data_IF_041595574214
#
_entry.id   IF_041595574214
#
_cell.length_a   1.000
_cell.length_b   1.000
_cell.length_c   1.000
_cell.angle_alpha   90.00
_cell.angle_beta   90.00
_cell.angle_gamma   90.00
#
_symmetry.space_group_name_H-M   'P 1'
#
loop_
_entity.id
_entity.type
_entity.pdbx_description
1 polymer ?
#
# COMPACT_ATOMS: atom_id res chain seq x y z
N UNK A 1 15.88 5.21 2.33
CA UNK A 1 16.10 6.29 1.49
C UNK A 1 16.78 5.50 0.20
N UNK A 2 16.14 5.27 -1.07
CA UNK A 2 16.48 5.81 -2.15
C UNK A 2 17.13 6.68 -2.63
N UNK A 3 17.87 6.31 -3.62
CA UNK A 3 18.83 6.84 -4.09
C UNK A 3 18.08 8.12 -5.51
N UNK A 4 17.97 9.30 -5.07
CA UNK A 4 17.10 9.77 -5.84
C UNK A 4 17.73 9.65 -7.48
N UNK A 5 18.89 9.30 -7.76
CA UNK A 5 18.96 9.90 -9.75
C UNK A 5 18.88 8.35 -9.93
N UNK A 6 18.87 7.36 -9.29
CA UNK A 6 18.76 5.92 -9.28
C UNK A 6 16.92 5.50 -9.48
N UNK A 7 16.31 6.25 -8.75
CA UNK A 7 15.02 6.13 -8.95
C UNK A 7 14.11 7.13 -10.14
N UNK A 8 14.97 8.15 -10.39
CA UNK A 8 15.00 8.85 -11.73
C UNK A 8 14.58 8.37 -12.65
N UNK A 9 16.00 7.73 -12.85
CA UNK A 9 16.53 6.59 -14.05
C UNK A 9 15.53 5.26 -14.31
N UNK A 10 15.12 5.23 -13.02
CA UNK A 10 14.76 3.41 -12.66
C UNK A 10 12.62 3.69 -13.72
N UNK A 11 12.51 4.54 -13.01
CA UNK A 11 10.87 5.75 -13.73
C UNK A 11 10.90 5.77 -15.18
N UNK A 12 12.15 6.24 -15.50
CA UNK A 12 12.44 6.94 -17.01
C UNK A 12 12.64 5.63 -18.14
N UNK A 13 13.27 4.69 -17.49
CA UNK A 13 13.31 2.86 -17.66
C UNK A 13 11.77 1.99 -18.13
N UNK A 14 11.35 2.62 -16.93
CA UNK A 14 10.14 1.45 -17.09
C UNK A 14 9.10 1.65 -17.86
N UNK A 15 8.95 3.61 -18.17
CA UNK A 15 8.32 3.91 -19.28
C UNK A 15 8.93 3.69 -20.33
N UNK A 16 10.05 3.91 -20.70
CA UNK A 16 10.69 3.37 -22.03
C UNK A 16 12.19 2.45 -21.77
N UNK A 17 11.94 1.42 -21.99
CA UNK A 17 14.11 0.77 -22.18
C UNK A 17 14.44 1.23 -22.59
N UNK A 18 14.49 1.78 -23.77
CA UNK A 18 15.51 2.38 -24.45
C UNK A 18 15.90 3.42 -24.53
N UNK A 19 15.07 3.98 -23.13
CA UNK A 19 15.38 5.65 -23.22
C UNK A 19 16.79 5.82 -22.28
N UNK A 20 17.70 4.61 -21.95
CA UNK A 20 18.64 5.30 -21.15
C UNK A 20 19.55 4.18 -21.57
N UNK A 21 21.42 4.96 -21.76
CA UNK A 21 22.34 3.95 -21.71
C UNK A 21 22.47 3.08 -21.16
N UNK A 22 24.00 2.66 -21.73
CA UNK A 22 24.43 1.11 -20.95
C UNK A 22 24.69 1.56 -18.85
N UNK A 23 26.02 2.19 -19.00
CA UNK A 23 26.25 3.22 -17.87
C UNK A 23 24.82 3.26 -17.06
N UNK A 24 24.04 4.25 -17.37
CA UNK A 24 22.86 4.34 -16.50
C UNK A 24 21.76 3.25 -15.79
N UNK A 25 21.69 2.16 -17.07
CA UNK A 25 21.40 0.90 -17.00
C UNK A 25 21.83 0.18 -16.28
N UNK A 26 22.80 0.11 -16.18
CA UNK A 26 24.10 -0.72 -15.01
C UNK A 26 24.02 -0.12 -13.85
N UNK A 27 24.10 1.55 -13.78
CA UNK A 27 23.51 2.24 -12.08
C UNK A 27 22.47 1.68 -11.67
N UNK A 28 21.30 1.95 -12.32
CA UNK A 28 20.07 0.98 -11.69
C UNK A 28 20.11 -0.25 -11.01
N UNK A 29 20.85 -1.01 -11.73
CA UNK A 29 20.95 -2.34 -11.45
C UNK A 29 22.20 -2.30 -10.08
N UNK A 30 22.71 -1.41 -10.31
CA UNK A 30 23.78 -1.51 -8.81
C UNK A 30 23.13 -1.14 -7.74
N UNK A 31 22.20 -0.24 -8.02
CA UNK A 31 21.61 -0.01 -6.80
C UNK A 31 20.24 -0.55 -6.38
N UNK A 32 19.99 -1.71 -7.11
CA UNK A 32 18.97 -3.01 -7.11
C UNK A 32 17.66 -2.97 -7.54
N UNK A 33 17.41 -1.80 -8.17
CA UNK A 33 15.85 -1.37 -8.81
C UNK A 33 15.82 -2.55 -10.14
N UNK A 34 16.81 -2.91 -10.98
CA UNK A 34 16.66 -4.05 -11.37
C UNK A 34 17.29 -5.20 -10.89
N UNK A 35 16.69 -6.09 -11.02
CA UNK A 35 16.31 -7.48 -10.18
C UNK A 35 15.69 -8.35 -10.93
N UNK A 36 16.06 -9.78 -10.89
CA UNK A 36 15.65 -10.26 -11.59
C UNK A 36 14.26 -10.89 -11.17
N UNK A 37 13.51 -11.87 -11.76
CA UNK A 37 12.31 -12.28 -11.00
C UNK A 37 12.83 -13.60 -10.07
N UNK A 38 11.75 -13.74 -8.81
CA UNK A 38 11.96 -14.70 -7.93
C UNK A 38 10.92 -15.75 -8.42
N UNK A 39 11.54 -17.41 -8.89
CA UNK A 39 10.34 -18.37 -9.06
C UNK A 39 10.17 -19.12 -7.69
N UNK A 40 9.01 -19.08 -7.42
CA UNK A 40 8.18 -19.63 -6.19
C UNK A 40 7.10 -20.97 -6.22
N UNK A 41 7.25 -21.96 -5.50
CA UNK A 41 6.75 -23.03 -5.54
C UNK A 41 5.09 -22.35 -4.66
N UNK A 42 4.37 -22.81 -4.75
CA UNK A 42 3.06 -22.70 -3.96
C UNK A 42 3.67 -22.82 -2.08
N UNK A 43 4.19 -24.24 -1.96
CA UNK A 43 4.58 -24.26 -0.30
C UNK A 43 5.55 -23.07 0.07
N UNK A 44 6.65 -22.97 -0.94
CA UNK A 44 7.18 -21.85 -0.50
C UNK A 44 6.94 -20.58 0.17
N UNK A 45 5.99 -20.28 -0.97
CA UNK A 45 5.02 -18.95 -0.55
C UNK A 45 4.24 -19.08 0.38
N UNK A 46 3.63 -19.90 0.67
CA UNK A 46 2.59 -20.26 2.15
C UNK A 46 3.95 -20.04 3.25
N UNK A 47 4.30 -20.58 2.82
CA UNK A 47 5.75 -21.30 4.74
C UNK A 47 6.24 -19.73 5.00
N UNK A 48 7.36 -19.26 3.72
CA UNK A 48 7.19 -17.78 3.85
C UNK A 48 6.77 -16.82 4.22
N UNK A 49 5.40 -16.58 4.26
CA UNK A 49 4.59 -15.61 3.98
C UNK A 49 4.22 -15.76 6.32
N UNK A 50 3.31 -17.05 6.19
CA UNK A 50 3.47 -17.35 7.68
C UNK A 50 4.50 -17.23 8.22
N UNK A 51 6.11 -17.35 8.35
CA UNK A 51 7.49 -17.32 8.77
C UNK A 51 7.61 -15.68 8.66
N UNK A 52 6.92 -14.75 7.98
CA UNK A 52 7.33 -13.17 7.61
C UNK A 52 6.06 -12.45 8.81
N UNK A 53 5.16 -12.96 8.64
CA UNK A 53 3.92 -12.71 9.67
C UNK A 53 3.99 -12.88 11.06
N UNK A 54 4.77 -13.99 11.47
CA UNK A 54 4.93 -14.43 12.21
C UNK A 54 6.50 -12.89 12.98
N UNK A 55 6.98 -12.86 12.64
CA UNK A 55 8.41 -11.75 12.61
C UNK A 55 8.26 -10.30 12.44
N UNK A 56 7.09 -10.04 11.70
CA UNK A 56 6.60 -8.75 11.72
C UNK A 56 5.32 -8.61 12.70
N UNK A 57 5.66 -7.75 13.42
CA UNK A 57 4.51 -7.06 14.62
C UNK A 57 3.95 -5.94 13.35
N UNK A 58 2.61 -5.85 14.15
CA UNK A 58 1.29 -4.92 13.55
C UNK A 58 1.72 -3.59 13.84
N UNK A 59 2.67 -3.33 15.13
CA UNK A 59 3.61 -1.91 15.21
C UNK A 59 4.39 -1.29 14.82
N UNK A 60 5.31 -2.48 14.18
CA UNK A 60 6.60 -2.15 12.95
C UNK A 60 5.76 -1.29 11.85
N UNK A 61 4.92 -2.40 11.23
CA UNK A 61 4.01 -1.57 9.96
C UNK A 61 3.10 -0.80 10.01
N UNK A 62 2.48 -0.39 11.06
CA UNK A 62 2.05 1.04 11.62
C UNK A 62 2.92 2.01 11.58
N UNK A 63 4.03 1.39 12.75
CA UNK A 63 5.15 3.01 12.50
C UNK A 63 5.86 2.89 11.19
N UNK A 64 6.32 2.58 10.01
CA UNK A 64 6.71 2.22 8.62
C UNK A 64 5.62 3.55 8.12
N UNK A 65 4.57 2.91 8.12
CA UNK A 65 3.15 3.91 7.26
C UNK A 65 3.43 4.81 8.15
N UNK A 66 2.88 5.20 9.68
CA UNK A 66 2.99 6.88 9.68
C UNK A 66 4.58 7.63 9.54
N UNK A 67 5.85 6.73 9.80
CA UNK A 67 7.00 7.56 9.47
C UNK A 67 7.25 7.74 7.70
N UNK A 68 6.78 6.90 6.76
CA UNK A 68 6.61 7.62 5.17
C UNK A 68 5.70 8.97 4.97
N UNK A 69 4.95 9.15 5.87
CA UNK A 69 3.77 10.43 5.86
C UNK A 69 4.66 11.91 6.04
N UNK A 70 5.38 11.64 6.63
CA UNK A 70 6.14 13.08 6.51
C UNK A 70 7.53 13.18 6.09
N UNK A 71 8.29 11.33 5.73
CA UNK A 71 9.84 11.77 5.06
C UNK A 71 9.50 11.24 3.46
N UNK A 72 8.05 11.06 3.15
CA UNK A 72 7.76 10.50 1.73
C UNK A 72 8.76 9.21 1.39
N UNK A 73 9.04 8.44 2.32
CA UNK A 73 9.80 7.54 2.20
C UNK A 73 8.56 6.22 1.43
N UNK A 74 8.06 6.23 0.33
CA UNK A 74 7.35 4.97 -0.12
C UNK A 74 7.71 3.75 -0.18
N UNK A 75 9.10 3.35 0.54
CA UNK A 75 9.53 2.11 0.97
C UNK A 75 8.64 1.31 2.22
N UNK A 76 8.35 2.39 2.66
CA UNK A 76 7.71 1.91 4.26
C UNK A 76 6.43 2.66 4.27
N UNK A 77 5.79 2.89 3.19
CA UNK A 77 4.08 3.42 3.01
C UNK A 77 3.45 2.63 2.58
N UNK A 78 3.43 1.17 2.48
CA UNK A 78 2.69 0.30 1.83
C UNK A 78 3.32 -1.02 2.91
N UNK A 79 3.97 -1.06 4.01
CA UNK A 79 3.92 -2.52 4.42
C UNK A 79 2.82 -2.64 5.16
N UNK A 80 1.94 -1.12 6.11
CA UNK A 80 1.12 -1.79 6.82
C UNK A 80 -0.20 -2.18 6.04
N UNK A 81 -0.63 -1.65 4.85
CA UNK A 81 -1.76 -2.36 3.31
C UNK A 81 -1.26 -3.97 3.42
N UNK A 82 0.25 -4.20 3.36
CA UNK A 82 0.84 -5.50 2.75
C UNK A 82 0.61 -6.73 4.30
N UNK A 83 0.79 -6.14 5.56
CA UNK A 83 0.16 -6.97 6.43
C UNK A 83 -0.56 -7.37 6.72
N UNK A 84 -1.39 -6.42 6.60
CA UNK A 84 -3.07 -6.36 6.46
C UNK A 84 -3.53 -7.40 5.91
N UNK A 85 -3.29 -7.27 4.48
CA UNK A 85 -3.96 -8.21 3.50
C UNK A 85 -3.64 -9.66 3.54
N UNK A 86 -2.40 -9.61 3.49
CA UNK A 86 -1.78 -10.65 3.91
C UNK A 86 -2.13 -11.70 4.76
N UNK A 87 -2.50 -11.04 6.13
CA UNK A 87 -2.70 -11.64 7.29
C UNK A 87 -4.34 -12.26 6.87
N UNK A 88 -5.27 -11.20 6.42
CA UNK A 88 -6.43 -11.35 6.04
C UNK A 88 -6.47 -12.41 4.51
N UNK A 89 -5.89 -12.60 3.46
CA UNK A 89 -5.73 -13.93 2.75
C UNK A 89 -5.62 -15.08 3.13
N UNK A 90 -4.57 -15.06 4.06
CA UNK A 90 -4.24 -16.25 5.37
C UNK A 90 -4.81 -16.78 5.72
N UNK A 91 -5.92 -16.07 6.41
CA UNK A 91 -6.50 -16.51 7.58
C UNK A 91 -7.97 -16.90 6.36
N UNK A 92 -8.43 -16.46 5.54
CA UNK A 92 -9.42 -17.23 4.47
C UNK A 92 -9.31 -18.05 3.86
N UNK A 93 -8.32 -18.26 3.13
CA UNK A 93 -8.10 -20.08 2.15
C UNK A 93 -6.70 -20.38 2.18
N UNK A 94 -5.25 -19.19 2.29
CA UNK A 94 -4.61 -19.64 1.70
C UNK A 94 -4.27 -20.35 0.69
N UNK A 95 -4.65 -19.17 -0.48
CA UNK A 95 -4.31 -19.65 -1.70
C UNK A 95 -5.38 -20.79 -2.50
N UNK A 96 -6.18 -21.33 -1.58
CA UNK A 96 -7.06 -22.72 -2.33
C UNK A 96 -8.00 -21.66 -3.57
N UNK A 97 -8.44 -20.89 -3.63
CA UNK A 97 -9.33 -20.14 -4.41
C UNK A 97 -8.54 -19.12 -5.34
N UNK A 98 -7.65 -18.79 -4.71
CA UNK A 98 -6.70 -18.08 -5.62
C UNK A 98 -5.24 -18.87 -6.17
N UNK A 99 -4.97 -19.17 -7.19
CA UNK A 99 -3.55 -19.45 -7.35
C UNK A 99 -2.38 -18.48 -6.65
N UNK A 100 -1.80 -19.11 -6.24
CA UNK A 100 -0.90 -18.46 -6.12
C UNK A 100 0.70 -17.91 -6.61
N UNK A 101 1.21 -17.07 -6.69
CA UNK A 101 1.89 -16.58 -7.88
C UNK A 101 2.96 -17.86 -7.66
N UNK A 102 3.54 -18.18 -9.37
CA UNK A 102 4.54 -19.10 -9.72
C UNK A 102 6.11 -17.92 -9.28
N UNK A 103 6.13 -16.93 -10.16
CA UNK A 103 7.28 -16.12 -9.75
C UNK A 103 6.70 -14.61 -9.36
N UNK A 104 7.70 -13.84 -8.56
CA UNK A 104 7.51 -11.98 -7.82
C UNK A 104 8.54 -11.65 -8.53
N UNK A 105 7.52 -10.87 -9.66
CA UNK A 105 8.04 -9.76 -10.33
C UNK A 105 8.68 -8.16 -9.30
N UNK A 106 10.14 -8.54 -9.27
CA UNK A 106 10.89 -7.98 -8.30
C UNK A 106 10.69 -6.54 -8.96
N UNK A 107 11.36 -6.21 -9.84
CA UNK A 107 11.22 -4.97 -10.98
C UNK A 107 9.58 -4.16 -10.80
N UNK A 108 9.03 -4.87 -11.60
CA UNK A 108 7.72 -4.25 -11.57
C UNK A 108 7.09 -3.84 -10.03
N UNK A 109 7.25 -4.79 -9.39
CA UNK A 109 6.54 -4.16 -8.12
C UNK A 109 7.44 -3.04 -7.33
N UNK A 110 8.84 -2.73 -7.59
CA UNK A 110 9.22 -1.61 -7.04
C UNK A 110 9.24 -0.46 -8.03
N UNK A 111 8.52 -0.85 -9.13
CA UNK A 111 8.41 0.32 -10.13
C UNK A 111 6.39 0.92 -9.73
N UNK A 112 5.84 -0.30 -9.48
CA UNK A 112 4.50 -0.01 -8.71
C UNK A 112 4.33 0.78 -7.65
N UNK A 113 5.38 0.44 -6.67
CA UNK A 113 5.54 1.76 -5.18
C UNK A 113 5.90 2.71 -5.73
N UNK A 114 6.71 3.21 -6.37
CA UNK A 114 7.30 4.79 -6.84
C UNK A 114 6.49 5.31 -8.15
N UNK A 115 5.52 4.64 -8.92
CA UNK A 115 5.37 5.29 -10.30
C UNK A 115 3.48 5.31 -9.50
N UNK A 116 2.73 4.31 -9.44
CA UNK A 116 1.53 4.24 -8.87
C UNK A 116 0.79 4.48 -7.61
N UNK A 117 1.67 3.97 -6.72
CA UNK A 117 0.97 3.56 -5.15
C UNK A 117 0.07 2.57 -5.13
N UNK A 118 -0.50 1.88 -3.70
CA UNK A 118 -1.23 1.07 -4.07
C UNK A 118 -0.88 -0.10 -3.64
N UNK A 119 -1.54 -0.99 -3.14
CA UNK A 119 -1.76 -2.98 -3.25
C UNK A 119 -2.80 -2.66 -4.11
N UNK A 120 -2.88 -3.71 -5.32
CA UNK A 120 -3.75 -3.51 -6.10
C UNK A 120 -3.42 -5.30 -6.26
N UNK A 121 -4.71 -5.94 -5.29
CA UNK A 121 -5.23 -7.29 -5.85
C UNK A 121 -4.59 -8.22 -5.95
N UNK A 122 -3.45 -8.37 -5.96
CA UNK A 122 -3.04 -9.91 -5.52
C UNK A 122 -1.72 -9.91 -5.09
N UNK A 123 -1.69 -11.44 -4.42
CA UNK A 123 -1.00 -11.63 -2.44
C UNK A 123 0.30 -11.27 -2.76
N UNK A 124 1.50 -11.62 -4.05
CA UNK A 124 2.42 -11.31 -4.50
C UNK A 124 2.96 -9.58 -4.37
N UNK A 125 2.42 -8.79 -3.99
CA UNK A 125 3.00 -7.72 -4.00
C UNK A 125 2.92 -7.52 -2.45
N UNK A 126 1.80 -7.57 -1.14
CA UNK A 126 2.60 -8.04 0.06
C UNK A 126 3.36 -8.82 0.17
N UNK A 127 3.39 -9.84 -0.42
CA UNK A 127 4.44 -10.98 -0.21
C UNK A 127 5.91 -10.13 -0.25
N UNK A 128 6.01 -9.75 -1.35
CA UNK A 128 7.41 -8.73 -1.95
C UNK A 128 7.38 -8.10 -0.87
N UNK A 129 6.95 -6.96 -0.82
CA UNK A 129 7.23 -5.79 0.32
C UNK A 129 7.29 -6.71 2.07
N UNK A 130 6.76 -7.13 2.33
CA UNK A 130 6.80 -7.88 3.64
C UNK A 130 8.50 -8.34 4.26
N UNK A 131 8.92 -9.07 2.55
CA UNK A 131 9.87 -9.89 2.32
C UNK A 131 11.36 -8.79 2.71
N UNK A 132 10.81 -7.72 1.77
CA UNK A 132 12.15 -6.50 1.54
C UNK A 132 11.71 -6.01 3.44
N UNK A 133 11.31 -5.81 3.73
CA UNK A 133 10.55 -5.50 5.16
C UNK A 133 11.49 -5.88 5.78
N UNK A 134 11.44 -7.22 6.07
CA UNK A 134 12.40 -7.94 6.95
C UNK A 134 13.55 -7.56 7.49
N UNK A 135 14.26 -6.90 6.04
CA UNK A 135 15.96 -6.67 6.12
C UNK A 135 16.10 -4.93 6.01
N UNK A 136 14.90 -4.52 6.37
CA UNK A 136 14.98 -2.96 6.46
C UNK A 136 14.83 -2.18 8.00
N UNK A 137 15.46 -1.67 7.95
CA UNK A 137 15.50 -0.93 9.50
C UNK A 137 14.13 -0.06 9.66
N UNK A 138 13.77 -0.63 11.06
CA UNK A 138 12.83 -0.14 12.08
C UNK A 138 12.39 1.08 12.51
N UNK A 139 11.77 1.77 11.81
CA UNK A 139 11.43 3.31 11.80
C UNK A 139 10.74 3.26 13.25
N UNK A 140 10.47 4.57 13.51
CA UNK A 140 9.77 4.77 14.71
C UNK A 140 9.39 6.63 14.52
N UNK A 141 7.90 6.52 14.67
CA UNK A 141 7.17 7.90 13.83
C UNK A 141 7.61 8.78 14.95
N UNK A 142 7.31 10.12 14.62
CA UNK A 142 7.96 11.25 15.70
C UNK A 142 6.53 11.97 15.12
N UNK A 143 6.24 13.17 16.44
CA UNK A 143 4.95 13.52 16.56
C UNK A 143 4.29 13.88 15.00
N UNK A 144 5.03 14.75 14.14
CA UNK A 144 4.56 15.33 13.18
C UNK A 144 4.06 14.05 11.93
N UNK A 145 4.44 12.99 12.35
CA UNK A 145 4.01 11.93 11.72
C UNK A 145 2.70 11.55 11.89
N UNK A 146 1.98 11.75 13.43
CA UNK A 146 0.82 11.59 13.86
C UNK A 146 -0.09 12.13 13.62
N UNK A 147 0.70 13.90 13.43
CA UNK A 147 -0.15 15.24 13.27
C UNK A 147 -0.76 14.48 11.96
N UNK A 148 0.04 14.49 10.55
CA UNK A 148 -0.52 14.33 9.68
C UNK A 148 -1.75 13.42 9.42
N UNK A 149 -1.11 12.09 10.27
CA UNK A 149 -2.39 10.87 9.91
C UNK A 149 -3.90 11.65 10.57
N UNK A 150 -3.74 12.42 11.69
CA UNK A 150 -4.75 13.16 12.32
C UNK A 150 -5.33 13.84 11.28
N UNK A 151 -4.51 14.90 10.97
CA UNK A 151 -4.85 15.44 10.11
C UNK A 151 -5.95 15.49 8.31
N UNK A 152 -5.17 14.18 7.99
CA UNK A 152 -5.94 13.33 6.91
C UNK A 152 -7.09 12.54 7.23
N UNK A 153 -7.05 11.94 8.43
CA UNK A 153 -8.90 11.47 9.35
C UNK A 153 -10.21 12.40 9.52
N UNK A 154 -9.08 13.80 10.21
CA UNK A 154 -10.02 14.42 10.27
C UNK A 154 -10.79 15.31 8.66
N UNK A 155 -10.16 15.60 7.90
CA UNK A 155 -10.12 15.88 6.48
C UNK A 155 -11.15 14.88 6.21
N UNK A 156 -11.23 13.36 6.07
CA UNK A 156 -12.08 12.59 5.42
C UNK A 156 -13.20 12.26 6.52
N UNK A 157 -13.27 12.54 7.86
CA UNK A 157 -14.41 12.25 8.37
C UNK A 157 -15.19 13.76 8.38
N UNK A 158 -14.54 14.85 7.95
CA UNK A 158 -15.31 16.28 7.94
C UNK A 158 -16.20 16.21 6.36
N UNK A 159 -15.62 15.62 5.61
CA UNK A 159 -15.73 15.29 4.69
C UNK A 159 -17.40 15.63 3.95
N UNK A 160 -17.61 16.12 2.83
CA UNK A 160 -19.02 16.42 2.36
C UNK A 160 -19.76 14.99 2.21
N UNK A 161 -20.83 14.45 2.87
CA UNK A 161 -21.78 13.35 2.19
C UNK A 161 -22.21 12.81 1.32
N UNK A 162 -21.80 13.38 0.30
CA UNK A 162 -22.50 13.79 -1.33
C UNK A 162 -21.36 13.02 -1.79
N UNK A 163 -20.35 13.57 -1.43
CA UNK A 163 -19.17 13.32 -2.03
C UNK A 163 -18.09 12.24 -2.12
N UNK A 164 -17.74 12.02 -3.77
CA UNK A 164 -17.30 10.23 -3.75
C UNK A 164 -15.66 10.23 -3.34
N UNK A 165 -15.24 9.10 -3.37
CA UNK A 165 -13.91 9.10 -2.85
C UNK A 165 -12.85 9.70 -4.26
N UNK A 166 -13.10 9.87 -5.01
CA UNK A 166 -12.19 10.14 -6.08
C UNK A 166 -12.51 12.05 -6.08
N UNK A 167 -13.49 12.46 -5.41
CA UNK A 167 -13.38 13.67 -4.92
C UNK A 167 -12.56 13.88 -3.39
N UNK A 168 -12.56 13.08 -3.10
CA UNK A 168 -11.62 13.18 -1.37
C UNK A 168 -10.28 13.09 -1.95
N UNK A 169 -9.79 12.06 -3.06
CA UNK A 169 -8.12 12.46 -3.30
C UNK A 169 -8.18 13.51 -4.17
N UNK A 170 -8.91 13.88 -4.84
CA UNK A 170 -8.90 15.23 -5.10
C UNK A 170 -8.50 16.49 -4.55
N UNK A 171 -9.40 16.55 -3.71
CA UNK A 171 -9.27 17.95 -2.50
C UNK A 171 -8.41 17.36 -1.55
N UNK A 172 -8.08 16.58 -1.05
CA UNK A 172 -6.94 16.57 -0.06
C UNK A 172 -5.24 16.19 -0.90
N UNK A 173 -5.38 15.86 -2.58
CA UNK A 173 -4.22 16.51 -3.16
C UNK A 173 -3.97 17.59 -3.27
N UNK A 174 -4.91 18.80 -3.39
CA UNK A 174 -4.62 19.84 -3.44
C UNK A 174 -4.64 20.73 -1.77
N UNK A 175 -5.11 20.19 -1.04
CA UNK A 175 -4.95 20.59 0.64
C UNK A 175 -3.09 20.35 0.64
N UNK A 176 -2.35 19.72 0.28
CA UNK A 176 -0.86 18.90 0.75
C UNK A 176 -0.78 19.20 1.58
N UNK A 177 -1.43 18.64 3.03
CA UNK A 177 -0.98 17.95 3.96
C UNK A 177 -0.12 17.78 4.62
N UNK A 178 0.70 16.72 3.47
CA UNK A 178 1.51 16.07 3.79
C UNK A 178 2.65 16.04 2.27
N UNK A 179 4.08 16.01 2.54
CA UNK A 179 4.58 16.06 1.15
C UNK A 179 4.64 14.71 0.28
N UNK A 180 3.55 15.12 -1.03
CA UNK A 180 3.18 14.10 -1.88
C UNK A 180 2.55 14.52 -3.14
N UNK A 181 2.33 13.75 -4.33
CA UNK A 181 2.05 13.74 -5.34
C UNK A 181 0.54 13.32 -5.41
N UNK A 182 -0.57 13.78 -6.16
CA UNK A 182 -1.82 12.54 -6.52
C UNK A 182 -1.99 11.35 -6.36
N UNK A 183 -0.79 10.53 -7.37
CA UNK A 183 -1.06 9.46 -7.38
C UNK A 183 -0.36 8.88 -6.14
N UNK A 184 0.26 9.23 -5.06
CA UNK A 184 1.26 9.21 -3.79
C UNK A 184 -0.69 9.20 -2.56
N UNK A 185 -1.36 10.33 -2.60
CA UNK A 185 -2.65 10.57 -2.48
C UNK A 185 -3.28 9.43 -2.63
N UNK A 186 -3.46 9.10 -3.95
CA UNK A 186 -4.10 7.66 -4.04
C UNK A 186 -4.00 6.46 -3.68
N UNK A 187 -2.62 6.02 -3.69
CA UNK A 187 -1.65 5.51 -2.89
C UNK A 187 -2.21 5.23 -1.74
N UNK A 188 -2.25 6.30 -0.81
CA UNK A 188 -2.56 6.15 0.80
C UNK A 188 -4.04 6.41 1.36
N UNK A 189 -4.99 6.83 0.42
CA UNK A 189 -6.33 6.38 0.16
C UNK A 189 -6.84 5.45 0.27
N UNK A 190 -6.52 4.57 -0.92
CA UNK A 190 -6.26 3.01 -0.88
C UNK A 190 -5.89 2.14 0.29
N UNK A 191 -4.69 2.23 0.67
CA UNK A 191 -3.83 1.78 2.19
C UNK A 191 -5.04 2.10 2.85
N UNK A 192 -5.65 3.28 3.22
CA UNK A 192 -6.75 3.20 4.48
C UNK A 192 -7.98 2.59 4.25
N UNK A 193 -8.17 2.52 3.34
CA UNK A 193 -9.68 1.47 2.45
C UNK A 193 -9.07 -0.24 3.18
N UNK A 194 -7.75 -0.46 2.51
CA UNK A 194 -7.88 -1.97 3.03
C UNK A 194 -7.44 -2.15 4.19
N UNK A 195 -7.14 -1.52 4.99
CA UNK A 195 -6.45 -1.10 6.64
C UNK A 195 -8.78 -1.16 7.11
N UNK A 196 -9.33 -0.93 6.44
CA UNK A 196 -10.74 -0.80 6.46
C UNK A 196 -11.15 0.83 7.68
N UNK A 197 -10.04 1.42 7.41
CA UNK A 197 -10.23 2.68 8.13
C UNK A 197 -11.30 3.69 7.39
N UNK A 198 -10.99 3.22 5.69
CA UNK A 198 -12.23 4.09 4.75
C UNK A 198 -12.72 3.27 3.80
N UNK A 199 -13.83 2.63 5.18
CA UNK A 199 -14.54 1.15 4.29
C UNK A 199 -16.14 1.60 4.54
N UNK A 200 -17.13 0.54 4.06
CA UNK A 200 -18.21 1.64 3.98
C UNK A 200 -19.08 0.17 4.63
N UNK A 201 -20.86 0.00 5.01
CA UNK A 201 -21.09 -1.11 5.95
C UNK A 201 -21.11 -2.07 5.12
N UNK A 202 -21.08 -2.43 3.30
CA UNK A 202 -20.90 -3.35 2.52
C UNK A 202 -19.67 -4.08 1.82
N UNK A 203 -19.30 -2.88 1.64
CA UNK A 203 -17.95 -3.03 1.01
C UNK A 203 -16.88 -2.49 2.17
N UNK A 204 -16.57 -3.81 3.27
CA UNK A 204 -15.28 -3.93 4.40
C UNK A 204 -13.84 -3.59 3.82
N UNK A 205 -13.21 -3.23 4.22
CA UNK A 205 -11.22 -3.78 4.11
C UNK A 205 -11.10 -4.96 4.71
N UNK A 206 -9.68 -5.03 5.18
CA UNK A 206 -9.04 -6.46 4.93
C UNK A 206 -8.52 -6.79 6.65
N UNK A 207 -8.91 -5.48 7.13
CA UNK A 207 -8.67 -5.44 8.95
C UNK A 207 -9.10 -6.95 9.40
N UNK A 208 -10.48 -7.46 9.65
CA UNK A 208 -10.79 -8.01 10.20
C UNK A 208 -11.76 -9.41 9.34
N UNK A 209 -11.46 -9.01 8.28
CA UNK A 209 -12.22 -10.19 7.01
C UNK A 209 -11.55 -9.96 5.70
N UNK A 210 -11.66 -10.72 4.62
CA UNK A 210 -11.66 -11.12 3.21
C UNK A 210 -12.89 -11.48 2.28
N UNK A 211 -12.71 -9.95 1.69
CA UNK A 211 -13.41 -9.88 0.57
C UNK A 211 -12.81 -11.08 -0.16
N UNK A 212 -12.84 -12.39 -0.98
CA UNK A 212 -12.23 -12.93 -2.48
C UNK A 212 -12.86 -11.62 -3.56
N UNK A 213 -11.82 -11.61 -4.54
CA UNK A 213 -11.73 -11.08 -6.00
C UNK A 213 -13.10 -10.93 -6.59
N UNK A 214 -13.55 -12.18 -6.57
CA UNK A 214 -14.94 -12.81 -7.41
C UNK A 214 -16.30 -11.93 -6.92
N UNK A 215 -16.14 -11.60 -5.17
CA UNK A 215 -17.38 -11.26 -4.42
C UNK A 215 -17.06 -9.35 -4.61
N UNK A 216 -16.04 -9.29 -4.81
CA UNK A 216 -15.01 -7.73 -5.68
C UNK A 216 -16.00 -7.32 -6.27
N UNK A 217 -17.10 -6.51 -6.32
CA UNK A 217 -17.91 -5.84 -7.34
C UNK A 217 -17.17 -5.00 -7.92
N UNK A 218 -16.75 -4.49 -8.87
CA UNK A 218 -16.49 -3.45 -9.48
C UNK A 218 -16.69 -2.03 -9.40
N UNK A 219 -17.90 -2.23 -9.13
CA UNK A 219 -18.81 -0.69 -9.41
C UNK A 219 -18.58 -0.40 -11.06
N UNK A 220 -18.57 1.45 -10.77
CA UNK A 220 -18.27 1.67 -11.80
C UNK A 220 -16.54 1.66 -12.17
N UNK A 221 -16.71 1.17 -13.67
CA UNK A 221 -15.56 0.76 -14.15
C UNK A 221 -14.61 2.19 -14.41
N UNK A 222 -15.55 3.29 -14.44
CA UNK A 222 -14.44 4.58 -14.78
C UNK A 222 -14.06 4.87 -13.53
N UNK A 223 -13.95 4.56 -12.19
CA UNK A 223 -13.31 4.69 -10.99
C UNK A 223 -12.07 4.32 -11.29
N UNK A 224 -11.36 4.85 -10.33
CA UNK A 224 -9.63 5.19 -10.62
C UNK A 224 -9.15 3.99 -8.54
N UNK A 225 -9.87 3.77 -8.29
CA UNK A 225 -9.45 3.04 -6.90
C UNK A 225 -9.98 1.68 -7.15
N UNK A 226 -9.17 0.80 -6.07
CA UNK A 226 -9.70 -0.71 -5.83
C UNK A 226 -10.71 -0.41 -4.66
N UNK A 227 -10.81 -2.08 -4.52
CA UNK A 227 -11.98 -2.56 -3.51
C UNK A 227 -10.84 -2.71 -2.50
N UNK A 228 -11.85 -1.78 -1.23
CA UNK A 228 -13.01 -1.88 -0.92
C UNK A 228 -13.44 0.26 -1.06
N UNK A 229 -12.18 0.98 -1.39
CA UNK A 229 -12.34 2.22 -1.35
C UNK A 229 -12.99 3.37 -2.02
N UNK A 230 -13.03 2.35 -3.70
CA UNK A 230 -14.00 3.02 -4.31
C UNK A 230 -15.02 3.04 -4.23
N UNK A 231 -15.95 2.33 -2.83
CA UNK A 231 -17.76 2.47 -2.65
C UNK A 231 -17.48 3.59 -1.59
N UNK A 232 -16.27 4.38 -1.08
CA UNK A 232 -16.73 5.25 0.28
C UNK A 232 -17.07 6.50 -0.66
N UNK A 233 -17.76 7.21 0.56
CA UNK A 233 -18.32 8.29 0.24
C UNK A 233 -18.09 9.17 1.71
N UNK A 234 -18.11 10.85 1.55
CA UNK A 234 -17.76 11.66 2.99
C UNK A 234 -19.17 10.88 3.94
N UNK A 235 -20.66 10.47 3.63
CA UNK A 235 -21.43 9.84 4.29
C UNK A 235 -20.95 8.31 5.27
N UNK A 236 -19.84 7.66 5.01
CA UNK A 236 -19.16 6.90 5.07
C UNK A 236 -18.71 7.02 6.50
N UNK A 237 -17.79 8.36 6.88
CA UNK A 237 -16.41 8.90 7.47
C UNK A 237 -15.71 7.98 7.69
N UNK A 238 -15.30 8.25 8.71
CA UNK A 238 -13.90 7.57 9.27
C UNK A 238 -14.12 6.49 10.59
N UNK A 239 -13.92 5.22 10.17
CA UNK A 239 -13.30 4.09 11.12
C UNK A 239 -12.88 4.09 12.39
N UNK A 240 -13.03 5.24 13.20
CA UNK A 240 -11.51 5.14 14.34
C UNK A 240 -11.84 4.30 15.02
N UNK A 241 -12.21 2.87 15.56
CA UNK A 241 -12.15 1.52 16.07
C UNK A 241 -11.02 1.04 15.15
N UNK A 242 -10.88 1.39 13.69
CA UNK A 242 -9.98 0.26 13.31
C UNK A 242 -8.59 1.18 13.48
N UNK A 243 -8.38 2.68 13.51
CA UNK A 243 -7.64 3.70 13.74
C UNK A 243 -6.90 2.82 14.89
N UNK A 244 -7.69 3.70 15.99
CA UNK A 244 -7.41 3.07 17.51
C UNK A 244 -6.35 1.68 17.05
N UNK A 245 -7.17 0.63 16.92
CA UNK A 245 -6.63 -0.99 16.71
C UNK A 245 -5.32 -1.19 16.29
N UNK A 246 -5.08 0.01 15.09
CA UNK A 246 -3.91 -0.19 14.04
C UNK A 246 -2.39 0.86 14.60
N UNK A 247 -3.12 2.01 14.91
CA UNK A 247 -2.40 3.22 15.30
C UNK A 247 -2.26 3.50 16.69
N UNK A 248 -3.05 3.18 17.77
CA UNK A 248 -2.51 3.13 18.88
C UNK A 248 -3.16 4.20 19.47
N UNK A 249 -3.72 5.03 18.74
CA UNK A 249 -3.87 6.78 18.90
C UNK A 249 -5.25 6.26 19.15
N UNK A 250 -5.15 7.76 20.41
CA UNK A 250 -6.37 8.42 20.78
C UNK A 250 -6.94 9.70 19.58
N UNK A 251 -8.01 9.51 18.98
CA UNK A 251 -8.80 10.02 18.08
C UNK A 251 -9.51 11.08 18.28
#
# INVERSE_FOLDING_TARGET
MIDKKAKRLFLKYMENKLSLNVEEVDYIKEKGLLREDIAITKKEFIDNLQKMLEKISLEEVSNAFLYSLSTRDLDYRYILTSYIYARAWLKYDKGKEYQVPKEISVTFFNWVKYCSGGIWGEIAKPYFYLSEFLNMEKKIPKEEDYQILKEILSFADNFDETKTATMLRNELAEEKLFPSNKDEVTGLLEALGICGILETKEHKGFWNSFTPMFERDSGDLRQYFSYPFHWWKGKDRVNYENVKNIFKITV
#
